data_IF_580639757273
#
_entry.id   IF_580639757273
#
_cell.length_a   1.000
_cell.length_b   1.000
_cell.length_c   1.000
_cell.angle_alpha   90.00
_cell.angle_beta   90.00
_cell.angle_gamma   90.00
#
_symmetry.space_group_name_H-M   'P 1'
#
loop_
_entity.id
_entity.type
_entity.pdbx_description
1 polymer ?
#
# COMPACT_ATOMS: atom_id res chain seq x y z
N UNK A 1 -26.35 17.21 13.00
CA UNK A 1 -25.63 16.70 13.36
C UNK A 1 -25.07 15.77 11.88
N UNK A 2 -24.11 16.22 11.06
CA UNK A 2 -23.60 15.15 9.79
C UNK A 2 -22.57 14.35 10.43
N UNK A 3 -22.60 13.12 9.92
CA UNK A 3 -21.63 11.83 10.01
C UNK A 3 -20.74 13.07 9.21
N UNK A 4 -19.18 13.19 9.45
CA UNK A 4 -17.85 13.48 8.80
C UNK A 4 -16.92 12.10 9.12
N UNK A 5 -16.60 11.66 7.67
CA UNK A 5 -15.49 10.50 7.67
C UNK A 5 -13.74 11.39 7.89
N UNK A 6 -13.08 10.85 8.57
CA UNK A 6 -11.94 10.57 8.93
C UNK A 6 -11.23 10.10 7.64
N UNK A 7 -9.71 10.02 7.84
CA UNK A 7 -8.59 9.28 7.20
C UNK A 7 -8.99 7.71 7.24
N UNK A 8 -8.36 6.86 6.51
CA UNK A 8 -8.57 4.92 7.23
C UNK A 8 -8.00 5.43 8.25
N UNK A 9 -8.04 4.22 9.05
CA UNK A 9 -7.52 4.27 10.50
C UNK A 9 -6.65 3.11 10.42
N UNK A 10 -7.10 2.14 10.32
CA UNK A 10 -6.50 1.21 9.98
C UNK A 10 -7.48 -0.17 8.97
N UNK A 11 -6.36 -1.15 8.48
CA UNK A 11 -7.71 -1.83 7.79
C UNK A 11 -6.78 -3.07 8.01
N UNK A 12 -7.84 -4.19 8.22
CA UNK A 12 -7.19 -5.66 7.72
C UNK A 12 -7.28 -6.75 6.98
N UNK A 13 -6.16 -7.56 6.59
CA UNK A 13 -6.07 -8.58 5.52
C UNK A 13 -5.93 -9.92 5.98
N UNK A 14 -5.99 -10.86 5.01
CA UNK A 14 -5.65 -12.73 5.24
C UNK A 14 -4.42 -12.24 4.75
N UNK A 15 -3.62 -12.62 5.25
CA UNK A 15 -2.14 -13.51 4.93
C UNK A 15 -1.68 -14.80 5.48
N UNK A 16 -1.21 -15.57 4.10
CA UNK A 16 -0.64 -16.91 4.54
C UNK A 16 0.62 -16.66 5.72
N UNK A 17 1.19 -15.93 5.97
CA UNK A 17 1.61 -16.04 7.12
C UNK A 17 1.92 -14.50 7.89
N UNK A 18 1.60 -14.09 8.81
CA UNK A 18 1.44 -12.92 9.40
C UNK A 18 3.20 -12.14 9.71
N UNK A 19 4.25 -13.28 10.04
CA UNK A 19 5.01 -12.62 10.20
C UNK A 19 6.36 -12.38 8.99
N UNK A 20 6.25 -13.16 8.28
CA UNK A 20 6.56 -13.19 6.68
C UNK A 20 5.99 -11.72 6.01
N UNK A 21 4.78 -11.60 6.02
CA UNK A 21 4.13 -10.65 5.58
C UNK A 21 4.44 -9.11 6.36
N UNK A 22 4.74 -9.29 7.39
CA UNK A 22 5.17 -7.88 7.86
C UNK A 22 6.37 -7.72 7.68
N UNK A 23 7.13 -8.54 7.73
CA UNK A 23 8.82 -8.30 7.07
C UNK A 23 9.15 -7.61 5.68
N UNK A 24 7.65 -8.29 5.12
CA UNK A 24 7.75 -7.57 3.72
C UNK A 24 7.48 -6.37 3.47
N UNK A 25 6.16 -5.82 4.53
CA UNK A 25 6.06 -4.27 4.56
C UNK A 25 7.03 -3.46 5.35
N UNK A 26 7.74 -3.95 6.14
CA UNK A 26 8.99 -3.09 6.91
C UNK A 26 9.79 -2.99 5.91
N UNK A 27 10.46 -4.28 5.18
CA UNK A 27 11.62 -4.02 4.78
C UNK A 27 11.02 -3.41 3.02
N UNK A 28 9.94 -3.12 2.77
CA UNK A 28 9.48 -2.79 1.02
C UNK A 28 9.13 -1.21 0.96
N UNK A 29 8.11 -1.44 2.35
CA UNK A 29 7.46 0.16 2.65
C UNK A 29 7.63 1.31 3.52
N UNK A 30 8.90 0.41 4.10
CA UNK A 30 9.20 0.86 5.42
C UNK A 30 8.27 1.61 6.71
N UNK A 31 6.93 0.93 6.55
CA UNK A 31 6.34 0.84 7.93
C UNK A 31 7.51 -0.14 9.19
N UNK A 32 6.26 0.51 10.07
CA UNK A 32 6.87 0.19 11.60
C UNK A 32 6.19 -1.05 12.07
N UNK A 33 6.19 -1.86 12.68
CA UNK A 33 5.65 -3.19 13.06
C UNK A 33 5.25 -2.70 15.16
N UNK A 34 3.60 -2.12 15.18
CA UNK A 34 2.85 -1.76 16.00
C UNK A 34 2.58 -2.63 17.34
N UNK A 35 2.40 -3.76 16.95
CA UNK A 35 1.77 -5.05 17.39
C UNK A 35 1.84 -6.07 17.18
N UNK A 36 1.92 -7.20 18.12
CA UNK A 36 1.30 -8.63 17.69
C UNK A 36 1.13 -9.68 18.35
N UNK A 37 -0.02 -9.95 18.01
CA UNK A 37 -1.00 -11.32 18.69
C UNK A 37 -0.85 -12.31 17.89
N UNK A 38 -1.33 -13.68 18.84
CA UNK A 38 -1.42 -14.95 17.63
C UNK A 38 -1.97 -15.05 16.68
N UNK A 39 -1.44 -15.04 15.59
CA UNK A 39 -2.27 -15.18 14.20
C UNK A 39 -2.32 -13.49 13.82
N UNK A 40 -1.93 -12.36 14.29
CA UNK A 40 -1.94 -11.23 14.24
C UNK A 40 -0.59 -10.66 14.24
N UNK A 41 -0.52 -9.76 13.29
CA UNK A 41 0.32 -8.91 12.90
C UNK A 41 0.05 -7.88 12.83
N UNK A 42 0.27 -6.26 13.50
CA UNK A 42 -0.08 -5.11 12.73
C UNK A 42 1.23 -4.10 12.76
N UNK A 43 1.30 -3.54 11.78
CA UNK A 43 2.47 -2.71 10.71
C UNK A 43 1.79 -1.17 10.37
N UNK A 44 2.60 -0.41 9.96
CA UNK A 44 1.94 1.19 9.85
C UNK A 44 2.58 1.96 9.97
N UNK A 45 2.08 3.22 10.04
CA UNK A 45 2.64 4.14 9.81
C UNK A 45 1.49 5.25 11.04
N UNK A 46 1.98 6.53 11.63
CA UNK A 46 1.38 7.04 12.43
C UNK A 46 -0.25 7.54 11.86
N UNK A 47 -0.22 7.39 10.36
CA UNK A 47 -1.54 7.66 9.79
C UNK A 47 -2.37 6.45 9.30
N UNK A 48 -1.98 5.00 9.64
CA UNK A 48 -2.47 4.14 8.92
C UNK A 48 -2.11 2.55 9.61
N UNK A 49 -2.81 2.12 10.19
CA UNK A 49 -2.57 0.58 10.71
C UNK A 49 -2.76 -0.57 9.99
N UNK A 50 -1.91 -1.05 9.15
CA UNK A 50 -2.42 -2.91 8.60
C UNK A 50 -2.46 -3.87 9.42
N UNK A 51 -3.36 -4.45 9.77
CA UNK A 51 -3.37 -5.66 10.38
C UNK A 51 -3.33 -6.96 9.52
N UNK A 52 -2.28 -7.91 9.86
CA UNK A 52 -2.56 -8.96 8.82
C UNK A 52 -2.86 -10.12 10.10
N UNK A 53 -3.60 -10.81 9.28
CA UNK A 53 -4.40 -12.06 9.83
C UNK A 53 -4.05 -12.73 8.93
N UNK A 54 -4.06 -14.01 10.07
CA UNK A 54 -3.21 -15.38 9.46
C UNK A 54 -4.65 -16.17 9.09
N UNK A 55 -4.71 -16.57 7.67
CA UNK A 55 -5.60 -16.83 6.94
C UNK A 55 -5.56 -17.10 5.30
N UNK A 56 -6.68 -17.62 4.37
CA UNK A 56 -6.63 -17.88 3.15
C UNK A 56 -6.40 -16.22 2.63
N UNK A 57 -5.55 -15.83 1.84
CA UNK A 57 -5.22 -14.35 1.12
C UNK A 57 -6.43 -14.82 -0.10
N UNK A 58 -7.10 -13.32 -0.16
CA UNK A 58 -8.26 -13.04 -0.93
C UNK A 58 -8.35 -11.83 -1.84
N UNK A 59 -7.28 -11.77 -2.78
CA UNK A 59 -6.60 -10.80 -3.14
C UNK A 59 -7.85 -9.79 -4.03
N UNK A 60 -8.71 -10.67 -4.29
CA UNK A 60 -9.76 -10.27 -5.01
C UNK A 60 -11.05 -9.68 -4.09
N UNK A 61 -10.84 -9.50 -2.59
CA UNK A 61 -11.56 -8.80 -1.73
C UNK A 61 -12.03 -7.24 -2.30
N UNK A 62 -10.45 -6.58 -2.64
CA UNK A 62 -10.73 -4.85 -3.04
C UNK A 62 -9.90 -5.00 -4.20
N UNK A 63 -10.23 -3.84 -4.87
CA UNK A 63 -9.25 -3.83 -6.43
C UNK A 63 -7.98 -3.45 -6.05
N UNK A 64 -7.68 -2.37 -5.18
CA UNK A 64 -6.67 -2.21 -5.06
C UNK A 64 -7.17 -0.95 -3.70
N UNK A 65 -5.93 -0.38 -2.93
CA UNK A 65 -5.76 0.53 -1.75
C UNK A 65 -4.16 1.21 -2.54
N UNK A 66 -4.77 2.97 -2.01
CA UNK A 66 -3.43 3.61 -2.25
C UNK A 66 -3.04 4.41 -1.39
N UNK A 67 -1.92 4.69 -1.11
CA UNK A 67 -1.19 5.22 -0.28
C UNK A 67 -0.80 6.54 -0.85
N UNK A 68 -1.00 7.94 -0.20
CA UNK A 68 -0.41 8.91 -1.05
C UNK A 68 0.99 9.45 -0.54
N UNK A 69 1.50 9.54 -1.41
CA UNK A 69 3.00 10.41 -1.19
C UNK A 69 2.70 12.03 -1.28
N UNK A 70 3.61 12.40 -0.81
CA UNK A 70 3.42 14.10 -0.90
C UNK A 70 3.89 14.74 -2.35
N UNK A 71 4.32 14.18 -3.15
CA UNK A 71 5.04 14.89 -4.22
C UNK A 71 5.47 14.25 -5.39
N UNK A 72 5.30 14.32 -6.78
CA UNK A 72 6.33 13.88 -7.77
C UNK A 72 7.46 13.04 -7.47
N UNK A 73 8.34 13.71 -6.99
CA UNK A 73 9.68 13.97 -6.28
C UNK A 73 9.58 12.38 -5.59
N UNK A 74 8.86 12.68 -4.43
CA UNK A 74 8.80 11.37 -3.30
C UNK A 74 8.26 9.85 -3.98
N UNK A 75 7.51 10.07 -5.05
CA UNK A 75 7.13 8.66 -6.22
C UNK A 75 7.99 8.50 -7.05
N UNK A 76 8.76 9.23 -7.85
CA UNK A 76 10.08 8.43 -8.63
C UNK A 76 10.96 8.10 -7.63
N UNK A 77 11.14 8.39 -6.28
CA UNK A 77 12.39 8.12 -5.32
C UNK A 77 11.38 6.81 -4.77
N UNK A 78 9.93 6.46 -4.73
CA UNK A 78 9.68 5.32 -4.05
C UNK A 78 10.04 3.94 -5.26
N UNK A 79 9.57 4.71 -6.83
CA UNK A 79 9.98 3.76 -7.72
C UNK A 79 11.56 3.16 -7.88
N UNK A 80 12.13 4.10 -7.92
CA UNK A 80 13.49 3.32 -7.51
C UNK A 80 13.63 2.61 -6.60
N UNK A 81 13.26 3.04 -5.41
CA UNK A 81 13.62 2.13 -4.35
C UNK A 81 12.46 0.43 -4.70
N UNK A 82 11.75 0.66 -4.90
CA UNK A 82 10.85 -0.56 -5.22
C UNK A 82 11.51 -1.26 -5.99
N UNK A 83 12.36 -0.64 -7.47
CA UNK A 83 13.26 -1.19 -8.46
C UNK A 83 14.22 -2.38 -8.07
N UNK A 84 14.86 -1.32 -6.88
CA UNK A 84 15.92 -1.72 -6.07
C UNK A 84 15.96 -2.99 -5.54
N UNK A 85 14.73 -2.90 -4.78
CA UNK A 85 14.26 -4.20 -3.47
C UNK A 85 14.07 -5.34 -4.37
N UNK A 86 13.53 -5.45 -5.78
CA UNK A 86 12.97 -6.83 -6.57
C UNK A 86 11.18 -6.75 -6.89
N UNK A 87 10.99 -5.48 -6.32
CA UNK A 87 9.11 -5.32 -6.51
C UNK A 87 8.97 -5.39 -7.78
N UNK A 88 8.04 -6.45 -8.15
CA UNK A 88 7.47 -6.66 -9.26
C UNK A 88 6.45 -5.58 -9.69
N UNK A 89 6.34 -4.64 -10.57
CA UNK A 89 5.45 -3.35 -10.78
C UNK A 89 4.56 -3.99 -11.62
N UNK A 90 3.48 -3.78 -11.08
CA UNK A 90 2.09 -4.05 -12.67
C UNK A 90 2.55 -3.38 -14.09
N UNK A 91 2.31 -3.37 -14.83
CA UNK A 91 2.58 -1.80 -16.28
C UNK A 91 4.27 -1.67 -16.28
N UNK A 92 5.26 -2.51 -16.69
CA UNK A 92 6.77 -2.14 -17.02
C UNK A 92 6.42 -1.63 -17.90
N UNK A 93 7.21 -0.32 -18.10
CA UNK A 93 7.34 0.36 -18.57
C UNK A 93 6.80 1.83 -18.75
N UNK A 94 5.72 1.66 -18.09
CA UNK A 94 5.08 2.72 -17.79
C UNK A 94 4.55 2.66 -16.37
N UNK A 95 5.82 2.96 -15.53
CA UNK A 95 5.99 2.60 -14.04
C UNK A 95 5.17 3.58 -13.29
N UNK A 96 5.11 4.83 -14.08
CA UNK A 96 4.44 6.00 -13.20
C UNK A 96 3.38 6.58 -14.30
N UNK A 97 2.03 6.49 -14.09
CA UNK A 97 1.01 6.88 -15.13
C UNK A 97 -0.47 7.57 -14.17
N UNK A 98 -1.11 8.34 -14.88
CA UNK A 98 -2.70 8.56 -14.49
C UNK A 98 -3.42 7.36 -13.97
N UNK A 99 -3.54 7.77 -12.75
CA UNK A 99 -4.62 6.51 -12.10
C UNK A 99 -5.59 6.48 -13.01
N UNK A 100 -6.30 6.56 -13.95
CA UNK A 100 -7.41 6.80 -14.61
C UNK A 100 -7.15 7.71 -16.05
N UNK A 101 -8.10 7.38 -17.12
CA UNK A 101 -8.17 8.02 -18.38
C UNK A 101 -8.77 9.56 -17.78
N UNK A 102 -7.56 10.47 -18.11
CA UNK A 102 -7.73 11.98 -18.08
C UNK A 102 -7.66 12.90 -16.76
N UNK A 103 -6.87 11.56 -15.82
CA UNK A 103 -6.75 11.92 -14.41
C UNK A 103 -5.57 12.82 -14.23
N UNK A 104 -5.61 13.71 -13.14
CA UNK A 104 -4.40 14.24 -12.89
C UNK A 104 -3.69 13.62 -11.95
N UNK A 105 -4.23 12.61 -11.10
CA UNK A 105 -3.47 12.20 -10.18
C UNK A 105 -2.45 11.04 -10.57
N UNK A 106 -1.40 10.52 -10.30
CA UNK A 106 -0.03 9.94 -10.31
C UNK A 106 0.09 9.10 -9.60
N UNK A 107 0.15 7.48 -10.08
CA UNK A 107 0.38 6.78 -9.31
C UNK A 107 1.30 5.63 -10.33
N UNK A 108 1.70 4.71 -9.10
CA UNK A 108 2.51 2.92 -9.61
C UNK A 108 1.87 1.99 -8.87
N UNK A 109 2.06 0.78 -9.17
CA UNK A 109 0.88 -0.33 -8.79
C UNK A 109 1.90 -1.53 -8.65
N UNK A 110 1.71 -2.55 -7.26
CA UNK A 110 2.91 -3.40 -7.49
C UNK A 110 1.75 -3.89 -6.25
N UNK A 111 1.75 -5.71 -6.38
CA UNK A 111 1.54 -6.62 -5.69
C UNK A 111 2.31 -6.65 -4.09
N UNK A 112 1.71 -7.29 -3.42
CA UNK A 112 2.51 -8.43 -2.18
C UNK A 112 2.64 -9.63 -2.26
N UNK A 113 3.29 -10.77 -1.65
CA UNK A 113 3.53 -11.87 -1.80
C UNK A 113 2.50 -12.36 -1.68
N UNK A 114 1.08 -12.07 -0.93
CA UNK A 114 -0.33 -12.87 -1.32
C UNK A 114 -1.21 -12.02 -2.09
N UNK A 115 -0.65 -11.45 -3.23
CA UNK A 115 -0.77 -11.05 -4.37
C UNK A 115 -2.36 -9.92 -4.42
N UNK A 116 -2.22 -9.67 -3.12
CA UNK A 116 -3.00 -7.70 -3.02
C UNK A 116 -2.33 -7.12 -3.92
N UNK A 117 -3.05 -6.19 -4.37
CA UNK A 117 -2.48 -5.27 -5.34
C UNK A 117 -2.91 -3.74 -4.46
N UNK A 118 -1.71 -2.97 -4.51
CA UNK A 118 -1.58 -1.53 -3.90
C UNK A 118 -1.25 -0.77 -4.89
N UNK A 119 -1.26 0.68 -4.59
CA UNK A 119 -0.63 2.10 -5.29
C UNK A 119 0.29 2.63 -4.55
N UNK A 120 0.79 3.46 -5.12
CA UNK A 120 1.38 4.77 -4.21
C UNK A 120 1.08 6.18 -5.31
N UNK A 121 0.93 6.74 -4.67
CA UNK A 121 -0.51 8.01 -5.71
C UNK A 121 0.51 9.49 -5.24
N UNK A 122 -0.21 10.63 -6.09
CA UNK A 122 0.29 11.42 -5.95
C UNK A 122 -0.82 12.39 -6.25
N UNK A 123 -1.73 12.56 -4.74
CA UNK A 123 -3.19 13.75 -5.47
C UNK A 123 -2.63 14.85 -6.15
N UNK A 124 -3.42 15.51 -7.29
CA UNK A 124 -3.14 16.43 -7.56
C UNK A 124 -3.80 17.36 -6.94
N UNK A 125 -3.66 18.51 -7.28
CA UNK A 125 -3.83 19.96 -5.79
C UNK A 125 -5.39 20.02 -5.73
N UNK A 126 -5.98 19.72 -4.81
CA UNK A 126 -7.57 20.24 -4.69
C UNK A 126 -7.55 21.59 -4.48
N UNK A 127 -8.53 22.20 -4.57
CA UNK A 127 -9.27 23.61 -4.10
C UNK A 127 -10.08 23.27 -3.51
#
# INVERSE_FOLDING_TARGET
>A
MSLKLGTVGHFGIAVRDPKKSAQWWIKTLNVKKEFEFPGVVVVGTDAVGILLFKGTPRPEAFHHVSFHLPSMAALRAALAELKRKGVELEDPGEEIGPEGPGSKNMGLWFRDPDGYRWELSVLAKRK
#
